data_IF_844106264554
#
_entry.id   IF_844106264554
#
_cell.length_a   1.000
_cell.length_b   1.000
_cell.length_c   1.000
_cell.angle_alpha   90.00
_cell.angle_beta   90.00
_cell.angle_gamma   90.00
#
_symmetry.space_group_name_H-M   'P 1'
#
loop_
_entity.id
_entity.type
_entity.pdbx_description
1 polymer ?
#
# COMPACT_ATOMS: atom_id res chain seq x y z
N UNK A 1 43.08 12.80 7.66
CA UNK A 1 42.22 13.98 7.13
C UNK A 1 40.86 12.71 7.75
N UNK A 2 40.47 12.62 9.08
CA UNK A 2 40.25 11.44 9.95
C UNK A 2 38.43 11.75 8.81
N UNK A 3 37.64 10.81 8.44
CA UNK A 3 36.39 10.19 8.17
C UNK A 3 35.71 10.71 9.23
N UNK A 4 35.16 11.56 9.64
CA UNK A 4 34.53 11.90 10.57
C UNK A 4 32.91 10.69 9.93
N UNK A 5 32.97 9.80 10.55
CA UNK A 5 31.84 8.97 10.50
C UNK A 5 30.47 9.67 11.11
N UNK A 6 29.69 9.88 9.87
CA UNK A 6 28.22 10.61 10.90
C UNK A 6 28.04 9.54 12.19
N UNK A 7 27.94 10.61 13.54
CA UNK A 7 27.22 10.08 14.20
C UNK A 7 26.01 9.37 14.23
N UNK A 8 25.40 8.35 14.67
CA UNK A 8 24.49 7.29 13.97
C UNK A 8 23.60 7.82 14.64
N UNK A 9 23.69 8.54 15.74
CA UNK A 9 22.61 10.01 15.90
C UNK A 9 21.84 10.97 15.07
N UNK A 10 22.88 11.58 14.56
CA UNK A 10 22.16 12.40 13.49
C UNK A 10 21.80 11.92 12.42
N UNK A 11 22.17 10.66 11.79
CA UNK A 11 21.57 9.71 10.71
C UNK A 11 19.57 9.65 11.01
N UNK A 12 19.70 8.96 12.59
CA UNK A 12 18.50 8.82 12.69
C UNK A 12 17.46 9.59 13.12
N UNK A 13 18.34 11.11 13.89
CA UNK A 13 17.29 12.06 13.95
C UNK A 13 16.93 12.73 12.82
N UNK A 14 18.08 12.23 11.36
CA UNK A 14 17.76 13.15 10.08
C UNK A 14 16.15 12.28 9.43
N UNK A 15 16.44 10.58 9.63
CA UNK A 15 15.33 9.66 9.01
C UNK A 15 14.36 9.81 10.02
N UNK A 16 14.05 9.78 11.48
CA UNK A 16 13.00 10.23 12.21
C UNK A 16 11.77 11.30 11.90
N UNK A 17 13.10 12.66 11.41
CA UNK A 17 12.35 13.90 11.27
C UNK A 17 11.59 13.39 9.62
N UNK A 18 12.69 12.83 8.77
CA UNK A 18 11.49 12.53 7.59
C UNK A 18 10.66 11.75 7.73
N UNK A 19 10.90 10.65 8.04
CA UNK A 19 9.39 9.83 8.29
C UNK A 19 8.41 10.68 8.85
N UNK A 20 8.76 11.61 10.17
CA UNK A 20 7.39 12.43 10.58
C UNK A 20 7.15 13.28 9.74
N UNK A 21 7.96 14.17 8.80
CA UNK A 21 7.10 14.93 7.78
C UNK A 21 6.20 13.78 6.35
N UNK A 22 6.84 12.97 5.98
CA UNK A 22 6.08 12.04 5.42
C UNK A 22 4.71 11.76 5.96
N UNK A 23 4.88 11.52 7.45
CA UNK A 23 3.80 10.87 7.87
C UNK A 23 2.61 12.33 8.14
N UNK A 24 2.91 13.44 8.19
CA UNK A 24 2.17 14.67 8.49
C UNK A 24 2.18 14.81 7.12
N UNK A 25 2.56 15.14 6.13
CA UNK A 25 2.25 15.34 4.74
C UNK A 25 1.07 13.88 3.79
N UNK A 26 1.27 13.17 4.02
CA UNK A 26 0.71 11.63 3.16
C UNK A 26 -0.76 11.15 4.20
N UNK A 27 -0.84 11.29 5.05
CA UNK A 27 -1.72 11.55 6.26
C UNK A 27 -0.73 10.33 6.92
N UNK A 28 -2.05 9.74 8.30
CA UNK A 28 -1.42 8.92 9.58
C UNK A 28 -1.68 7.51 8.68
N UNK A 29 -1.87 7.68 7.80
CA UNK A 29 -1.78 5.73 6.73
C UNK A 29 -1.40 5.32 5.82
N UNK A 30 -0.53 6.05 5.77
CA UNK A 30 0.83 5.62 5.10
C UNK A 30 1.95 4.06 5.90
N UNK A 31 1.10 4.17 7.00
CA UNK A 31 1.68 3.08 8.20
C UNK A 31 0.84 2.29 8.84
N UNK A 32 -0.88 2.42 8.75
CA UNK A 32 -1.87 1.60 8.79
C UNK A 32 -2.22 0.99 7.41
N UNK A 33 -1.77 -0.35 7.81
CA UNK A 33 -2.38 -1.33 7.00
C UNK A 33 -3.97 -1.47 6.80
N UNK A 34 -4.70 -1.08 5.75
CA UNK A 34 -6.11 -0.92 5.26
C UNK A 34 -6.54 -2.63 6.17
N UNK A 35 -6.60 -3.31 5.64
CA UNK A 35 -6.14 -4.60 6.52
C UNK A 35 -7.73 -5.16 5.88
N UNK A 36 -8.45 -4.92 4.94
CA UNK A 36 -9.68 -5.25 4.05
C UNK A 36 -9.41 -6.27 3.44
N UNK A 37 -8.37 -6.37 2.78
CA UNK A 37 -8.55 -8.10 2.14
C UNK A 37 -7.15 -8.72 2.09
N UNK A 38 -6.35 -8.20 3.11
CA UNK A 38 -5.16 -8.74 3.86
C UNK A 38 -4.97 -9.59 4.88
N UNK A 39 -6.45 -9.31 5.87
CA UNK A 39 -6.93 -9.94 6.79
C UNK A 39 -7.54 -11.54 6.16
N UNK A 40 -7.80 -11.89 4.77
CA UNK A 40 -8.31 -12.87 4.40
C UNK A 40 -7.29 -14.09 4.24
N UNK A 41 -6.17 -13.44 4.44
CA UNK A 41 -5.01 -14.42 4.28
C UNK A 41 -4.39 -14.39 3.01
N UNK A 42 -3.21 -13.70 2.54
CA UNK A 42 -2.36 -13.28 0.92
C UNK A 42 -1.69 -12.40 0.55
N UNK A 43 -0.34 -12.70 0.30
CA UNK A 43 0.26 -10.96 -0.33
C UNK A 43 -0.97 -10.72 -1.45
N UNK A 44 -1.86 -10.99 -2.28
CA UNK A 44 -2.55 -10.28 -2.97
C UNK A 44 -3.31 -9.26 -2.34
N UNK A 45 -3.95 -9.89 -1.37
CA UNK A 45 -4.70 -9.16 -0.34
C UNK A 45 -3.80 -7.90 0.30
N UNK A 46 -2.67 -7.79 0.62
CA UNK A 46 -1.97 -6.86 1.04
C UNK A 46 -1.80 -5.69 -0.31
N UNK A 47 -1.67 -6.28 -1.22
CA UNK A 47 -1.21 -5.47 -2.62
C UNK A 47 -2.50 -4.95 -3.34
N UNK A 48 -3.69 -5.26 -2.83
CA UNK A 48 -5.24 -4.37 -3.34
C UNK A 48 -5.08 -3.58 -2.13
N UNK A 49 -5.05 -3.62 -0.68
CA UNK A 49 -4.68 -2.67 0.23
C UNK A 49 -3.97 -1.77 -0.01
N UNK A 50 -3.08 -1.70 -0.42
CA UNK A 50 -1.81 -0.84 -0.92
C UNK A 50 -2.48 -0.05 -1.89
N UNK A 51 -2.97 -0.14 -2.61
CA UNK A 51 -3.74 0.24 -4.02
C UNK A 51 -4.72 1.22 -3.39
N UNK A 52 -5.53 0.53 -2.63
CA UNK A 52 -6.90 1.29 -2.10
C UNK A 52 -6.21 2.44 -1.11
N UNK A 53 -4.91 1.95 -0.18
CA UNK A 53 -4.60 3.16 0.45
C UNK A 53 -4.23 4.65 -0.20
N UNK A 54 -3.58 4.25 -1.57
CA UNK A 54 -3.16 5.24 -2.20
C UNK A 54 -4.41 6.19 -3.00
N UNK A 55 -5.21 5.23 -3.23
CA UNK A 55 -6.32 5.84 -3.89
C UNK A 55 -6.66 6.91 -2.54
N UNK A 56 -6.99 6.26 -1.22
CA UNK A 56 -7.40 7.32 -0.20
C UNK A 56 -6.61 8.43 0.12
N UNK A 57 -5.34 8.56 -0.12
CA UNK A 57 -5.01 9.77 0.32
C UNK A 57 -4.15 10.34 -0.76
N UNK A 58 -4.37 10.25 -2.37
CA UNK A 58 -3.62 11.07 -3.22
C UNK A 58 -4.88 12.06 -3.31
N UNK A 59 -4.61 13.07 -4.05
CA UNK A 59 -5.23 14.32 -4.55
C UNK A 59 -6.00 13.84 -6.06
N UNK A 60 -5.86 12.88 -6.70
CA UNK A 60 -5.88 12.61 -7.32
C UNK A 60 -6.18 10.93 -8.10
N UNK A 61 -7.63 10.87 -8.85
CA UNK A 61 -7.26 8.98 -8.67
C UNK A 61 -6.23 8.85 -10.26
N UNK A 62 -5.53 8.07 -10.18
CA UNK A 62 -4.70 7.50 -11.29
C UNK A 62 -5.13 6.14 -12.23
N UNK A 63 -5.12 6.50 -13.25
CA UNK A 63 -5.31 5.16 -14.18
C UNK A 63 -4.94 4.22 -13.81
N UNK A 64 -3.54 3.94 -13.09
CA UNK A 64 -2.97 2.99 -12.81
C UNK A 64 -3.24 2.56 -11.95
N UNK A 65 -3.96 2.90 -10.68
CA UNK A 65 -4.07 2.33 -9.45
C UNK A 65 -5.63 1.77 -9.85
N UNK A 66 -6.41 2.10 -10.71
CA UNK A 66 -7.49 1.51 -11.02
C UNK A 66 -7.54 0.03 -11.87
N UNK A 67 -6.58 0.50 -12.69
CA UNK A 67 -5.80 -1.27 -13.21
C UNK A 67 -5.00 -2.10 -12.38
N UNK A 68 -4.26 -1.51 -11.40
CA UNK A 68 -3.81 -2.64 -10.78
C UNK A 68 -4.67 -3.40 -9.85
N UNK A 69 -5.70 -2.56 -9.13
CA UNK A 69 -6.92 -3.12 -8.22
C UNK A 69 -8.18 -3.64 -8.74
N UNK A 70 -7.95 -3.55 -10.46
CA UNK A 70 -8.67 -4.68 -10.94
C UNK A 70 -8.05 -6.18 -11.23
N UNK A 71 -6.46 -5.81 -11.44
CA UNK A 71 -5.62 -6.75 -11.85
C UNK A 71 -5.38 -7.97 -11.21
N UNK A 72 -5.27 -7.41 -9.62
CA UNK A 72 -5.19 -8.00 -8.55
C UNK A 72 -6.31 -8.50 -7.71
N UNK A 73 -7.80 -8.28 -8.01
CA UNK A 73 -8.93 -8.56 -8.13
C UNK A 73 -9.47 -9.77 -8.96
N UNK A 74 -8.50 -10.03 -10.12
CA UNK A 74 -8.44 -11.04 -10.68
C UNK A 74 -7.68 -11.78 -10.72
N UNK A 75 -6.43 -11.91 -10.23
CA UNK A 75 -5.76 -12.32 -9.50
C UNK A 75 -6.13 -13.23 -8.24
N UNK A 76 -6.91 -12.97 -7.37
CA UNK A 76 -7.21 -13.19 -6.37
C UNK A 76 -8.65 -13.95 -6.59
N UNK A 77 -9.01 -13.98 -7.49
CA UNK A 77 -10.09 -14.93 -8.15
C UNK A 77 -9.61 -16.52 -8.87
N UNK A 78 -8.62 -15.96 -9.48
CA UNK A 78 -8.19 -17.13 -9.91
C UNK A 78 -7.26 -17.83 -8.61
N UNK A 79 -6.73 -17.47 -7.56
CA UNK A 79 -6.09 -18.22 -6.31
C UNK A 79 -7.13 -18.37 -5.64
N UNK A 80 -8.24 -17.93 -5.80
CA UNK A 80 -9.68 -18.64 -5.13
C UNK A 80 -10.33 -19.50 -5.80
N UNK A 81 -9.81 -20.02 -7.01
CA UNK A 81 -10.76 -20.81 -7.73
C UNK A 81 -12.06 -20.03 -8.63
N UNK A 82 -12.11 -18.81 -8.31
CA UNK A 82 -13.18 -18.19 -8.94
C UNK A 82 -13.40 -17.65 -10.35
N UNK A 83 -13.92 -18.91 -11.14
CA UNK A 83 -13.69 -18.77 -12.65
C UNK A 83 -15.24 -18.82 -13.38
N UNK A 84 -16.37 -18.73 -12.77
CA UNK A 84 -17.35 -18.34 -13.23
C UNK A 84 -18.69 -17.62 -12.00
N UNK A 85 -19.59 -16.52 -12.86
CA UNK A 85 -20.00 -15.96 -11.85
C UNK A 85 -21.11 -15.69 -12.61
N UNK A 86 -22.22 -16.52 -12.75
CA UNK A 86 -23.55 -16.19 -14.04
C UNK A 86 -24.41 -16.87 -12.74
N UNK A 87 -24.28 -17.15 -11.97
CA UNK A 87 -25.17 -17.05 -10.82
C UNK A 87 -25.45 -15.35 -10.24
N UNK A 88 -24.58 -14.82 -10.62
CA UNK A 88 -25.05 -12.93 -10.80
C UNK A 88 -25.83 -12.39 -11.73
N UNK A 89 -26.11 -13.22 -12.98
CA UNK A 89 -26.75 -12.79 -13.83
C UNK A 89 -28.13 -13.08 -13.79
N UNK A 90 -28.65 -11.82 -13.67
CA UNK A 90 -30.00 -11.75 -13.30
C UNK A 90 -30.46 -11.69 -14.39
#
# INVERSE_FOLDING_TARGET
MDKVEPDFEVILKSIGRLLEYKNHKYGNVALEPLNIFAKFGGGIGQRIDDKLARVKNSEGLRKNDVVDIIGYLILLCRDKGWSNFDEFMD
#
